data_IF_704030455986
#
_entry.id   IF_704030455986
#
_cell.length_a   1.000
_cell.length_b   1.000
_cell.length_c   1.000
_cell.angle_alpha   90.00
_cell.angle_beta   90.00
_cell.angle_gamma   90.00
#
_symmetry.space_group_name_H-M   'P 1'
#
loop_
_entity.id
_entity.type
_entity.pdbx_description
1 polymer ?
#
# COMPACT_ATOMS: atom_id res chain seq x y z
N UNK A 1 1.51 -14.92 -11.86
CA UNK A 1 1.03 -13.94 -11.72
C UNK A 1 -0.37 -13.49 -12.57
N UNK A 2 -1.98 -13.30 -12.42
CA UNK A 2 -2.57 -12.74 -13.22
C UNK A 2 -2.06 -11.71 -14.01
N UNK A 3 -2.75 -11.53 -15.21
CA UNK A 3 -2.18 -10.51 -16.13
C UNK A 3 -3.36 -9.27 -15.58
N UNK A 4 -4.87 -9.41 -15.26
CA UNK A 4 -5.33 -8.51 -14.84
C UNK A 4 -6.03 -9.06 -13.56
N UNK A 5 -7.00 -8.31 -13.13
CA UNK A 5 -7.93 -8.15 -11.89
C UNK A 5 -8.97 -7.20 -11.78
N UNK A 6 -10.19 -7.38 -11.31
CA UNK A 6 -11.33 -6.61 -11.30
C UNK A 6 -11.27 -5.79 -9.93
N UNK A 7 -12.02 -4.59 -9.95
CA UNK A 7 -12.08 -3.62 -9.52
C UNK A 7 -13.42 -2.76 -8.92
N UNK A 8 -14.30 -3.29 -8.21
CA UNK A 8 -15.20 -2.67 -7.65
C UNK A 8 -14.99 -1.45 -7.02
N UNK A 9 -15.99 -0.40 -7.12
CA UNK A 9 -15.61 1.01 -6.74
C UNK A 9 -17.69 1.15 -6.15
N UNK A 10 -17.48 1.81 -5.40
CA UNK A 10 -18.77 2.37 -4.70
C UNK A 10 -19.01 3.32 -4.25
N UNK A 11 -19.86 4.34 -3.91
CA UNK A 11 -19.98 5.49 -2.44
C UNK A 11 -21.66 5.22 -1.83
N UNK A 12 -21.24 4.66 -0.79
CA UNK A 12 -22.60 4.45 0.09
C UNK A 12 -22.45 5.11 1.46
N UNK A 13 -23.72 5.75 1.79
CA UNK A 13 -24.16 6.77 2.81
C UNK A 13 -23.52 6.22 4.30
N UNK A 14 -22.70 6.96 5.04
CA UNK A 14 -21.69 6.71 5.88
C UNK A 14 -22.58 5.62 6.85
N UNK A 15 -24.10 6.15 7.41
CA UNK A 15 -24.62 5.86 8.05
C UNK A 15 -24.93 4.10 7.99
N UNK A 16 -24.55 4.05 6.70
CA UNK A 16 -24.54 2.09 6.24
C UNK A 16 -23.62 1.75 5.69
N UNK A 17 -22.48 2.49 5.82
CA UNK A 17 -20.91 1.91 5.24
C UNK A 17 -20.79 0.82 5.86
N UNK A 18 -20.51 0.63 7.02
CA UNK A 18 -20.03 -0.39 8.23
C UNK A 18 -20.94 -1.87 7.73
N UNK A 19 -22.55 -1.72 7.60
CA UNK A 19 -23.11 -2.67 6.92
C UNK A 19 -22.82 -3.28 5.66
N UNK A 20 -22.38 -2.25 4.40
CA UNK A 20 -21.98 -2.64 3.40
C UNK A 20 -20.35 -3.22 3.68
N UNK A 21 -20.11 -2.69 4.38
CA UNK A 21 -18.48 -4.12 4.56
C UNK A 21 -19.03 -5.20 4.99
N UNK A 22 -18.94 -5.09 5.89
CA UNK A 22 -19.96 -6.42 6.70
C UNK A 22 -20.43 -7.72 5.64
N UNK A 23 -21.43 -7.13 4.98
CA UNK A 23 -21.83 -7.75 4.41
C UNK A 23 -20.98 -8.21 2.99
N UNK A 24 -20.37 -7.54 2.56
CA UNK A 24 -19.01 -7.87 1.63
C UNK A 24 -18.38 -9.12 2.31
N UNK A 25 -17.84 -8.92 3.16
CA UNK A 25 -17.05 -10.08 4.36
C UNK A 25 -17.72 -10.85 4.11
N UNK A 26 -19.46 -11.21 4.48
CA UNK A 26 -20.05 -12.61 4.70
C UNK A 26 -20.28 -13.03 3.43
N UNK A 27 -20.06 -12.13 1.97
CA UNK A 27 -20.11 -12.93 0.89
C UNK A 27 -18.99 -13.31 0.59
N UNK A 28 -17.36 -13.24 1.08
CA UNK A 28 -16.21 -13.76 1.17
C UNK A 28 -14.73 -13.10 0.78
N UNK A 29 -15.33 -11.57 1.07
CA UNK A 29 -14.05 -10.73 0.11
C UNK A 29 -13.07 -10.58 1.21
N UNK A 30 -12.04 -10.86 0.83
CA UNK A 30 -10.57 -10.64 2.26
C UNK A 30 -10.58 -9.56 2.35
N UNK A 31 -10.34 -8.24 1.70
CA UNK A 31 -9.74 -7.04 1.75
C UNK A 31 -10.97 -5.89 1.32
N UNK A 32 -10.88 -5.01 1.69
CA UNK A 32 -11.60 -3.75 1.22
C UNK A 32 -10.39 -2.90 2.08
N UNK A 33 -10.70 -1.47 0.50
CA UNK A 33 -9.82 -0.29 1.06
C UNK A 33 -11.01 0.77 1.01
N UNK A 34 -11.12 1.29 1.82
CA UNK A 34 -11.72 2.91 1.82
C UNK A 34 -11.12 4.16 1.33
N UNK A 35 -10.83 4.71 1.14
CA UNK A 35 -10.42 5.95 0.30
C UNK A 35 -11.36 6.99 -0.81
N UNK A 36 -10.86 7.94 -0.42
CA UNK A 36 -11.62 9.31 -1.04
C UNK A 36 -13.12 9.51 -1.14
N UNK A 37 -13.75 8.91 0.20
CA UNK A 37 -15.10 8.84 0.64
C UNK A 37 -16.21 7.45 -0.26
N UNK A 38 -15.19 6.52 -0.42
CA UNK A 38 -15.41 5.65 -1.13
C UNK A 38 -15.11 4.07 -0.88
N UNK A 39 -15.95 2.97 -0.87
CA UNK A 39 -15.26 1.64 -0.94
C UNK A 39 -14.65 1.14 -2.18
N UNK A 40 -13.18 0.51 -2.18
CA UNK A 40 -12.55 -0.15 -3.30
C UNK A 40 -12.40 -1.48 -2.81
N UNK A 41 -13.18 -2.67 -3.96
CA UNK A 41 -12.90 -3.97 -3.55
C UNK A 41 -12.13 -4.49 -4.84
N UNK A 42 -10.70 -5.38 -4.88
CA UNK A 42 -10.43 -6.38 -6.28
C UNK A 42 -10.11 -7.27 -5.51
N UNK A 43 -10.23 -7.83 -6.66
CA UNK A 43 -10.31 -9.80 -7.03
C UNK A 43 -9.69 -9.96 -8.08
N UNK A 44 -8.67 -11.06 -8.16
CA UNK A 44 -8.53 -11.73 -9.11
C UNK A 44 -10.20 -12.56 -9.91
N UNK A 45 -10.87 -12.60 -9.51
CA UNK A 45 -12.22 -13.63 -9.68
C UNK A 45 -12.67 -12.11 -9.89
N UNK A 46 -13.80 -12.50 -11.08
CA UNK A 46 -15.42 -11.66 -11.29
C UNK A 46 -16.20 -10.73 -10.18
N UNK A 47 -16.39 -9.87 -10.36
CA UNK A 47 -16.79 -9.12 -9.05
C UNK A 47 -18.20 -8.62 -9.37
N UNK A 48 -18.70 -9.60 -10.62
CA UNK A 48 -20.63 -8.68 -11.24
C UNK A 48 -21.39 -9.35 -10.40
N UNK A 49 -20.97 -10.71 -9.90
CA UNK A 49 -22.24 -10.98 -8.28
C UNK A 49 -22.03 -10.51 -7.57
N UNK A 50 -20.96 -10.00 -6.77
CA UNK A 50 -20.95 -9.18 -5.16
C UNK A 50 -21.29 -7.64 -5.90
N UNK A 51 -21.07 -7.33 -7.12
CA UNK A 51 -21.61 -5.85 -7.56
C UNK A 51 -23.23 -5.80 -7.15
N UNK A 52 -24.10 -6.89 -8.42
CA UNK A 52 -25.11 -7.17 -8.10
C UNK A 52 -25.82 -7.50 -7.00
N UNK A 53 -25.43 -8.13 -6.14
CA UNK A 53 -25.76 -8.23 -4.20
C UNK A 53 -25.70 -6.98 -3.72
N UNK A 54 -24.81 -6.15 -3.85
CA UNK A 54 -24.43 -5.14 -3.41
C UNK A 54 -25.50 -3.96 -3.46
N UNK A 55 -25.88 -4.09 -5.12
CA UNK A 55 -27.37 -3.01 -5.51
C UNK A 55 -28.60 -3.85 -4.92
N UNK A 56 -28.68 -4.86 -5.00
CA UNK A 56 -29.77 -5.47 -4.41
C UNK A 56 -29.86 -5.38 -2.84
N UNK A 57 -29.21 -5.58 -2.18
CA UNK A 57 -28.95 -5.17 -0.95
C UNK A 57 -29.89 -3.22 -0.55
N UNK A 58 -28.61 -2.77 -0.89
CA UNK A 58 -29.04 -1.07 -1.08
C UNK A 58 -30.60 -0.86 -1.91
N UNK A 59 -31.06 -1.77 -2.82
CA UNK A 59 -32.60 -1.49 -2.89
C UNK A 59 -33.52 -2.02 -1.80
N UNK A 60 -33.56 -2.94 -1.52
CA UNK A 60 -33.85 -3.82 -0.39
C UNK A 60 -34.18 -2.54 0.87
N UNK A 61 -32.97 -2.08 1.51
CA UNK A 61 -32.92 -1.18 2.15
C UNK A 61 -33.41 0.04 1.98
N UNK A 62 -32.97 0.37 0.95
CA UNK A 62 -33.99 1.82 0.53
C UNK A 62 -35.95 1.50 0.72
N UNK A 63 -35.88 0.35 0.00
CA UNK A 63 -37.79 0.22 0.17
C UNK A 63 -38.12 0.02 1.45
N UNK A 64 -37.36 -0.70 2.71
CA UNK A 64 -37.44 -0.84 3.72
C UNK A 64 -37.56 -0.04 4.28
N UNK A 65 -36.78 0.90 4.34
CA UNK A 65 -36.94 2.18 5.26
C UNK A 65 -37.70 3.28 4.69
N UNK A 66 -38.12 3.38 3.73
CA UNK A 66 -38.70 3.85 2.80
C UNK A 66 -38.39 5.20 2.78
N UNK A 67 -37.14 5.26 2.22
CA UNK A 67 -36.67 6.40 1.49
C UNK A 67 -36.51 6.75 0.32
N UNK A 68 -36.39 8.18 0.37
CA UNK A 68 -36.25 8.51 -0.95
C UNK A 68 -35.12 9.23 -1.83
N UNK A 69 -33.77 8.41 -1.53
CA UNK A 69 -33.26 8.44 -2.39
C UNK A 69 -32.21 7.16 -2.39
N UNK A 70 -31.00 7.15 -3.13
CA UNK A 70 -30.41 5.90 -3.18
C UNK A 70 -29.04 5.69 -2.25
N UNK A 71 -28.68 4.62 -1.43
CA UNK A 71 -27.61 4.67 -0.54
C UNK A 71 -26.46 4.40 -1.17
N UNK A 72 -26.69 3.60 -2.18
CA UNK A 72 -24.92 3.45 -3.14
C UNK A 72 -25.44 4.61 -4.17
N UNK A 73 -24.38 5.00 -4.59
CA UNK A 73 -24.17 6.28 -5.86
C UNK A 73 -22.61 5.63 -6.61
N UNK A 74 -22.59 6.02 -7.51
CA UNK A 74 -21.05 5.66 -8.30
C UNK A 74 -20.26 4.58 -8.62
N UNK A 75 -21.14 3.21 -8.41
CA UNK A 75 -21.42 1.91 -8.28
C UNK A 75 -20.17 1.66 -9.61
N UNK A 76 -18.91 1.25 -9.97
CA UNK A 76 -18.50 0.98 -11.20
C UNK A 76 -17.85 -0.38 -10.91
N UNK A 77 -17.66 -1.14 -12.01
CA UNK A 77 -16.85 -2.65 -11.87
C UNK A 77 -16.39 -2.70 -13.40
N UNK A 78 -14.91 -2.30 -12.98
CA UNK A 78 -13.72 -2.27 -13.86
C UNK A 78 -12.41 -3.71 -13.93
N UNK A 79 -12.32 -3.99 -15.22
CA UNK A 79 -11.23 -4.97 -15.25
C UNK A 79 -10.12 -3.85 -15.57
N UNK A 80 -9.09 -4.55 -14.60
CA UNK A 80 -7.67 -3.20 -14.87
C UNK A 80 -6.46 -4.16 -14.65
N UNK A 81 -5.42 -3.84 -15.77
CA UNK A 81 -3.95 -4.73 -15.43
C UNK A 81 -3.45 -4.73 -14.62
N UNK A 82 -2.51 -6.06 -14.02
CA UNK A 82 -2.42 -6.17 -12.93
C UNK A 82 -0.86 -5.60 -13.13
N UNK A 83 -0.30 -5.24 -11.96
CA UNK A 83 1.00 -4.51 -12.04
C UNK A 83 1.62 -5.58 -11.16
N UNK A 84 3.37 -5.95 -11.57
CA UNK A 84 4.39 -6.54 -10.32
C UNK A 84 4.36 -5.14 -9.89
N UNK A 85 4.01 -5.19 -8.43
CA UNK A 85 3.83 -4.66 -7.39
C UNK A 85 5.18 -4.61 -6.46
N UNK A 86 5.33 -5.79 -6.73
CA UNK A 86 7.33 -5.62 -5.37
C UNK A 86 8.07 -5.22 -6.87
N UNK A 87 7.99 -5.31 -8.19
CA UNK A 87 9.28 -5.15 -9.08
C UNK A 87 9.19 -3.57 -9.39
N UNK A 88 7.58 -3.01 -9.17
CA UNK A 88 7.67 -1.39 -9.52
C UNK A 88 8.17 -0.60 -8.18
N UNK A 89 7.91 -1.30 -6.64
CA UNK A 89 9.02 -1.35 -4.88
C UNK A 89 9.96 -1.44 -5.29
N UNK A 90 10.94 -1.69 -6.46
CA UNK A 90 11.98 -2.31 -5.60
C UNK A 90 12.85 -0.75 -6.76
N UNK A 91 12.12 -1.01 -8.15
CA UNK A 91 12.52 0.21 -8.81
C UNK A 91 12.54 1.66 -8.27
N UNK A 92 11.52 2.07 -7.42
CA UNK A 92 11.33 2.87 -7.05
C UNK A 92 12.44 3.33 -5.52
N UNK A 93 13.01 2.52 -5.24
CA UNK A 93 14.07 2.49 -4.37
C UNK A 93 15.52 3.09 -4.82
N UNK A 94 15.90 4.06 -4.55
CA UNK A 94 17.28 4.46 -4.79
C UNK A 94 18.71 4.26 -3.66
N UNK A 95 19.57 3.81 -4.18
CA UNK A 95 20.70 3.79 -2.93
C UNK A 95 21.06 5.17 -2.68
N UNK A 96 21.41 5.65 -1.56
CA UNK A 96 21.83 6.66 -0.93
C UNK A 96 23.68 6.59 -0.72
N UNK A 97 24.39 7.65 -1.28
CA UNK A 97 25.36 8.25 -1.26
C UNK A 97 25.38 9.29 0.29
N UNK A 98 26.48 9.05 1.05
CA UNK A 98 26.60 10.13 1.95
C UNK A 98 28.13 9.58 2.37
N UNK A 99 28.59 10.95 1.65
CA UNK A 99 30.69 11.00 1.29
C UNK A 99 30.96 9.89 1.24
N UNK A 100 31.76 9.04 1.95
CA UNK A 100 32.40 7.75 1.31
C UNK A 100 31.90 6.42 1.75
N UNK A 101 30.28 6.82 2.26
CA UNK A 101 29.44 5.72 2.62
C UNK A 101 28.33 5.65 1.82
N UNK A 102 28.12 4.15 1.04
CA UNK A 102 27.09 3.88 0.00
C UNK A 102 26.17 2.90 0.94
N UNK A 103 24.98 3.35 0.85
CA UNK A 103 23.69 2.41 1.41
C UNK A 103 23.08 2.02 0.10
N UNK A 104 22.56 0.85 0.38
CA UNK A 104 22.13 0.13 -1.11
C UNK A 104 21.98 -1.25 -0.80
N UNK A 105 20.45 -1.83 -1.22
CA UNK A 105 19.76 -3.09 -0.89
C UNK A 105 20.12 -3.83 -1.49
N UNK A 106 20.02 -5.06 -1.01
CA UNK A 106 20.01 -6.38 -1.45
C UNK A 106 20.34 -6.82 -3.00
N UNK A 107 19.59 -5.97 -3.61
CA UNK A 107 19.18 -5.98 -5.50
C UNK A 107 19.64 -4.99 -5.87
N UNK A 108 20.58 -4.35 -5.73
CA UNK A 108 21.26 -3.08 -6.31
C UNK A 108 23.21 -3.36 -5.82
N UNK A 109 23.70 -3.14 -7.15
CA UNK A 109 25.23 -3.00 -7.39
C UNK A 109 26.03 -2.62 -6.21
N UNK A 110 27.30 -3.27 -5.52
CA UNK A 110 27.81 -2.37 -4.79
C UNK A 110 28.48 -1.14 -5.59
N UNK A 111 28.98 -0.04 -5.17
CA UNK A 111 30.07 1.31 -5.72
C UNK A 111 31.32 0.97 -5.37
N UNK A 112 32.39 0.77 -6.14
CA UNK A 112 33.78 0.47 -6.17
C UNK A 112 33.87 1.77 -5.54
N UNK A 113 35.45 1.58 -4.40
CA UNK A 113 35.94 2.66 -3.69
C UNK A 113 35.12 3.42 -2.86
N UNK A 114 34.23 2.89 -2.49
CA UNK A 114 32.99 3.16 -0.89
C UNK A 114 32.99 2.49 0.27
N UNK A 115 32.40 2.86 1.26
CA UNK A 115 32.15 1.93 2.45
C UNK A 115 30.64 1.48 2.35
N UNK A 116 30.10 -0.08 1.33
CA UNK A 116 29.27 -0.56 0.95
C UNK A 116 28.38 -0.91 2.25
N UNK A 117 27.05 -0.39 2.46
CA UNK A 117 25.99 -0.86 3.61
C UNK A 117 25.10 -1.68 2.87
N UNK A 118 24.79 -2.84 2.76
CA UNK A 118 23.55 -3.30 2.14
C UNK A 118 22.03 -3.25 3.89
N UNK A 119 21.37 -2.95 2.77
CA UNK A 119 19.88 -2.99 4.33
C UNK A 119 18.84 -3.60 2.90
N UNK A 120 18.12 -4.24 3.83
CA UNK A 120 16.89 -4.70 3.62
C UNK A 120 15.95 -3.61 3.65
N UNK A 121 15.07 -2.69 2.69
CA UNK A 121 14.22 -1.36 2.99
C UNK A 121 12.68 -2.10 3.61
N UNK A 122 12.74 -3.34 3.15
CA UNK A 122 11.28 -3.81 3.82
C UNK A 122 11.41 -4.56 5.07
N UNK A 123 12.19 -4.50 5.81
CA UNK A 123 12.37 -5.44 7.43
C UNK A 123 13.23 -4.32 7.83
N UNK A 124 13.74 -3.21 7.96
CA UNK A 124 14.80 -1.74 9.04
C UNK A 124 14.49 -1.15 8.60
N UNK A 125 13.93 -0.02 9.35
CA UNK A 125 14.01 1.25 9.60
C UNK A 125 15.61 1.92 9.60
N UNK A 126 15.79 2.99 9.25
CA UNK A 126 17.03 3.66 9.16
C UNK A 126 18.23 3.18 7.54
N UNK A 127 17.08 2.88 6.63
CA UNK A 127 17.89 2.45 5.40
C UNK A 127 18.60 3.68 4.84
N UNK A 128 18.49 4.63 5.48
CA UNK A 128 19.20 5.82 5.19
C UNK A 128 18.18 7.15 4.51
N UNK A 129 16.98 6.84 3.79
CA UNK A 129 16.16 7.31 3.15
C UNK A 129 15.50 8.57 3.76
N UNK A 130 15.87 8.76 5.22
CA UNK A 130 15.28 9.62 6.05
C UNK A 130 16.31 10.35 6.85
N UNK A 131 16.12 12.01 6.47
CA UNK A 131 17.17 12.77 6.79
C UNK A 131 18.04 12.54 8.35
N UNK A 132 17.22 11.81 8.99
CA UNK A 132 17.74 11.95 10.53
C UNK A 132 18.97 10.52 10.24
N UNK A 133 19.21 9.40 9.68
CA UNK A 133 19.75 8.59 9.38
C UNK A 133 20.77 8.84 8.67
N UNK A 134 20.73 9.86 7.18
CA UNK A 134 21.77 10.19 6.62
C UNK A 134 22.53 11.15 7.37
N UNK A 135 21.60 12.07 8.49
CA UNK A 135 22.92 13.05 9.43
C UNK A 135 23.65 12.36 10.23
N UNK A 136 23.14 10.94 10.91
CA UNK A 136 23.54 9.99 11.53
C UNK A 136 25.05 9.95 10.71
N UNK A 137 25.32 9.16 9.73
CA UNK A 137 26.01 8.48 8.72
C UNK A 137 26.81 9.04 8.25
N UNK A 138 26.82 10.55 8.42
CA UNK A 138 27.52 11.87 8.20
C UNK A 138 28.56 12.33 9.36
N UNK A 139 27.66 12.61 10.45
CA UNK A 139 28.36 12.72 11.62
C UNK A 139 29.68 12.20 12.13
N UNK A 140 28.94 10.59 12.22
CA UNK A 140 30.00 9.58 12.28
C UNK A 140 30.84 9.94 11.36
N UNK A 141 30.90 9.89 10.06
CA UNK A 141 31.96 9.50 9.25
C UNK A 141 33.38 11.19 9.71
N UNK A 142 32.36 12.15 10.50
CA UNK A 142 33.01 13.40 10.31
C UNK A 142 33.99 12.96 12.10
N UNK A 143 33.25 12.60 12.91
CA UNK A 143 33.74 12.45 14.36
C UNK A 143 34.18 11.29 14.76
N UNK A 144 33.98 10.27 14.07
CA UNK A 144 34.40 8.68 14.69
C UNK A 144 35.82 8.70 14.28
N UNK A 145 36.41 7.91 15.35
CA UNK A 145 38.07 8.20 15.54
C UNK A 145 37.81 5.92 15.56
N UNK A 146 39.26 5.90 15.17
CA UNK A 146 39.65 4.07 14.70
C UNK A 146 39.50 3.84 16.84
N UNK A 147 38.94 2.49 16.86
CA UNK A 147 38.91 2.15 18.14
C UNK A 147 38.10 2.47 18.66
N UNK A 148 36.84 3.63 18.84
CA UNK A 148 36.42 3.80 19.43
C UNK A 148 35.25 2.83 20.10
N UNK A 149 34.41 2.84 21.49
CA UNK A 149 33.34 2.12 21.53
C UNK A 149 32.59 2.97 20.99
N UNK A 150 31.04 2.23 20.48
CA UNK A 150 30.01 2.88 20.11
C UNK A 150 29.13 2.65 20.74
N UNK A 151 27.74 2.92 20.54
CA UNK A 151 26.46 2.72 20.96
C UNK A 151 25.35 3.25 20.13
N UNK A 152 24.42 2.55 19.76
CA UNK A 152 23.44 2.22 19.00
C UNK A 152 22.46 2.28 19.51
N UNK A 153 21.25 3.35 20.07
CA UNK A 153 19.95 3.00 20.78
C UNK A 153 19.22 2.54 20.21
#
# INVERSE_FOLDING_TARGET
MQKKYYELFFIVEERYKNLFLDFAFDLGIEAIEEKDNGVYIRSHESLEELSWALEIFAQKLTTTFNLNHKIISNLSLVEKENKDWIQEYKKGIKPILVDNVYIHTTWQEEKKNFINIKINPALAFGSGHHESTYSCVKFLQKFSKSKLRALDL
#
